data_IF_830065846829
#
_entry.id   IF_830065846829
#
_cell.length_a   1.000
_cell.length_b   1.000
_cell.length_c   1.000
_cell.angle_alpha   90.00
_cell.angle_beta   90.00
_cell.angle_gamma   90.00
#
_symmetry.space_group_name_H-M   'P 1'
#
loop_
_entity.id
_entity.type
_entity.pdbx_description
1 polymer ?
#
# COMPACT_ATOMS: atom_id res chain seq x y z
N UNK A 1 10.44 1.30 20.76
CA UNK A 1 9.69 1.54 19.07
C UNK A 1 11.14 2.28 18.24
N UNK A 2 11.76 3.06 18.54
CA UNK A 2 12.27 3.91 17.69
C UNK A 2 13.55 2.72 16.76
N UNK A 3 13.97 2.05 17.64
CA UNK A 3 14.50 0.34 17.46
C UNK A 3 13.80 -0.67 16.63
N UNK A 4 12.89 -0.83 16.89
CA UNK A 4 11.92 -1.45 16.02
C UNK A 4 11.65 -0.83 14.20
N UNK A 5 11.40 -0.10 14.76
CA UNK A 5 10.82 1.17 13.47
C UNK A 5 12.12 1.41 12.22
N UNK A 6 13.37 1.18 13.16
CA UNK A 6 14.72 1.09 12.53
C UNK A 6 14.90 -0.16 11.76
N UNK A 7 14.62 -1.21 12.81
CA UNK A 7 14.92 -2.69 12.42
C UNK A 7 13.24 -2.82 10.83
N UNK A 8 12.38 -2.69 11.05
CA UNK A 8 11.64 -2.74 10.32
C UNK A 8 11.60 -1.88 8.58
N UNK A 9 12.50 -0.18 9.06
CA UNK A 9 12.85 0.21 7.85
C UNK A 9 14.32 -0.37 7.35
N UNK A 10 15.62 -1.05 8.18
CA UNK A 10 15.85 -2.14 7.71
C UNK A 10 16.07 -3.47 7.20
N UNK A 11 14.72 -3.95 7.48
CA UNK A 11 14.12 -5.33 6.36
C UNK A 11 13.76 -5.04 5.41
N UNK A 12 12.83 -3.84 5.35
CA UNK A 12 12.21 -3.48 4.53
C UNK A 12 12.97 -2.93 3.24
N UNK A 13 14.05 -2.95 3.53
CA UNK A 13 15.24 -2.04 2.32
C UNK A 13 15.95 -2.92 2.06
N UNK A 14 16.72 -4.17 2.98
CA UNK A 14 16.71 -5.31 2.60
C UNK A 14 16.77 -6.63 2.04
N UNK A 15 15.19 -7.00 2.13
CA UNK A 15 14.83 -8.28 2.30
C UNK A 15 12.89 -8.17 1.74
N UNK A 16 12.91 -7.40 0.86
CA UNK A 16 11.43 -7.89 0.42
C UNK A 16 10.78 -8.55 -0.09
N UNK A 17 11.21 -10.02 -0.23
CA UNK A 17 10.88 -11.19 -0.07
C UNK A 17 9.72 -11.65 1.13
N UNK A 18 10.40 -11.45 2.07
CA UNK A 18 9.85 -11.65 3.41
C UNK A 18 8.41 -11.07 3.90
N UNK A 19 8.03 -9.89 3.43
CA UNK A 19 6.97 -9.00 3.75
C UNK A 19 5.92 -8.90 2.78
N UNK A 20 4.50 -9.31 3.87
CA UNK A 20 3.49 -8.82 3.36
C UNK A 20 3.38 -7.34 2.01
N UNK A 21 4.17 -6.41 1.94
CA UNK A 21 4.42 -6.06 1.03
C UNK A 21 5.25 -6.45 -0.42
N UNK A 22 5.84 -7.28 0.03
CA UNK A 22 6.15 -8.23 -1.42
C UNK A 22 5.34 -9.33 -1.94
N UNK A 23 4.31 -9.39 -1.01
CA UNK A 23 3.45 -10.61 -1.81
C UNK A 23 1.99 -9.86 -2.08
N UNK A 24 1.83 -8.89 -1.57
CA UNK A 24 1.04 -8.16 -2.72
C UNK A 24 1.63 -7.37 -3.73
N UNK A 25 2.90 -6.70 -3.63
CA UNK A 25 3.37 -6.93 -5.45
C UNK A 25 3.22 -7.80 -6.22
N UNK A 26 3.42 -9.03 -5.85
CA UNK A 26 3.79 -10.20 -6.66
C UNK A 26 2.11 -10.75 -7.06
N UNK A 27 1.14 -9.95 -6.02
CA UNK A 27 -0.33 -10.65 -6.29
C UNK A 27 -0.82 -9.73 -7.48
N UNK A 28 -0.55 -7.92 -7.15
CA UNK A 28 -0.53 -6.94 -8.25
C UNK A 28 0.32 -7.29 -9.23
N UNK A 29 1.52 -7.58 -9.16
CA UNK A 29 2.01 -7.80 -10.78
C UNK A 29 1.15 -8.97 -11.54
N UNK A 30 1.08 -10.09 -10.43
CA UNK A 30 0.37 -11.04 -11.75
C UNK A 30 -1.65 -10.73 -12.09
N UNK A 31 -1.83 -10.39 -11.12
CA UNK A 31 -3.34 -8.84 -11.62
C UNK A 31 -3.13 -8.26 -13.03
N UNK A 32 -2.03 -7.71 -12.60
CA UNK A 32 -1.69 -6.55 -13.90
C UNK A 32 -1.67 -7.50 -15.11
N UNK A 33 -0.44 -8.20 -15.11
CA UNK A 33 -0.15 -9.35 -16.03
C UNK A 33 -1.14 -9.75 -16.90
N UNK A 34 -2.11 -10.34 -16.03
CA UNK A 34 -3.86 -10.88 -16.61
C UNK A 34 -4.52 -10.00 -17.45
N UNK A 35 -4.80 -8.86 -16.46
CA UNK A 35 -5.22 -8.02 -17.19
C UNK A 35 -4.91 -7.29 -18.56
N UNK A 36 -3.73 -6.81 -18.38
CA UNK A 36 -2.93 -6.18 -19.79
C UNK A 36 -3.03 -7.41 -21.07
N UNK A 37 -3.87 -8.61 -20.74
CA UNK A 37 -4.07 -9.81 -21.95
C UNK A 37 -5.35 -10.35 -22.16
N UNK A 38 -6.38 -9.92 -21.13
CA UNK A 38 -7.56 -9.87 -21.53
C UNK A 38 -8.39 -9.02 -22.42
N UNK A 39 -9.33 -9.62 -23.13
CA UNK A 39 -10.12 -9.04 -24.36
C UNK A 39 -10.63 -7.29 -23.15
N UNK A 40 -10.99 -6.80 -24.14
CA UNK A 40 -11.77 -5.19 -23.76
C UNK A 40 -12.69 -4.91 -22.74
N UNK A 41 -13.53 -6.23 -22.59
CA UNK A 41 -14.54 -6.48 -21.85
C UNK A 41 -14.59 -6.57 -19.96
N UNK A 42 -13.20 -7.04 -20.19
CA UNK A 42 -13.22 -7.01 -19.22
C UNK A 42 -11.91 -5.85 -18.00
N UNK A 43 -11.84 -4.71 -18.77
CA UNK A 43 -10.41 -3.76 -18.83
C UNK A 43 -11.81 -3.09 -17.52
N UNK A 44 -13.22 -2.83 -17.75
CA UNK A 44 -14.02 -2.23 -16.87
C UNK A 44 -14.05 -2.83 -15.85
N UNK A 45 -13.96 -3.69 -15.28
CA UNK A 45 -13.80 -4.39 -13.81
C UNK A 45 -12.50 -4.20 -13.43
N UNK A 46 -11.09 -3.76 -14.56
CA UNK A 46 -10.38 -3.46 -13.73
C UNK A 46 -9.79 -1.73 -12.95
N UNK A 47 -10.82 -1.00 -13.85
CA UNK A 47 -10.86 0.29 -13.81
C UNK A 47 -11.87 0.16 -12.28
N UNK A 48 -13.10 -0.34 -12.89
CA UNK A 48 -14.16 -0.28 -10.86
C UNK A 48 -12.50 -0.67 -10.18
N UNK A 49 -11.75 -2.15 -9.85
CA UNK A 49 -11.18 -1.96 -8.53
C UNK A 49 -10.12 -1.06 -8.46
N UNK A 50 -9.41 -0.29 -9.33
CA UNK A 50 -8.93 0.73 -9.49
C UNK A 50 -9.50 2.29 -8.36
N UNK A 51 -10.56 2.20 -9.02
CA UNK A 51 -11.50 3.04 -8.74
C UNK A 51 -12.34 2.95 -7.39
N UNK A 52 -12.46 1.80 -7.16
CA UNK A 52 -12.90 1.80 -5.36
C UNK A 52 -11.58 2.14 -4.22
N UNK A 53 -10.49 1.31 -4.65
CA UNK A 53 -9.34 2.11 -4.11
C UNK A 53 -9.07 3.13 -4.31
N UNK A 54 -9.09 4.39 -5.01
CA UNK A 54 -9.13 5.43 -4.95
C UNK A 54 -10.57 5.98 -4.05
N UNK A 55 -11.13 5.73 -4.47
CA UNK A 55 -12.25 5.69 -3.34
C UNK A 55 -11.97 6.07 -2.04
N UNK A 56 -11.31 5.05 -1.48
CA UNK A 56 -11.11 4.32 -0.28
C UNK A 56 -9.66 5.56 0.36
N UNK A 57 -8.92 5.75 -0.68
CA UNK A 57 -7.76 6.24 -0.43
C UNK A 57 -8.34 7.92 0.23
N UNK A 58 -9.33 8.16 -0.37
CA UNK A 58 -9.73 9.44 -0.58
C UNK A 58 -10.11 9.67 0.83
N UNK A 59 -10.99 8.55 1.10
CA UNK A 59 -11.88 8.52 2.43
C UNK A 59 -10.92 8.37 3.78
N UNK A 60 -10.21 7.68 3.68
CA UNK A 60 -9.09 7.83 4.27
C UNK A 60 -7.74 9.00 4.76
N UNK A 61 -7.61 9.74 3.72
CA UNK A 61 -7.35 11.04 3.29
C UNK A 61 -8.23 11.72 4.52
N UNK A 62 -9.23 12.09 3.94
CA UNK A 62 -10.23 12.84 4.83
C UNK A 62 -10.72 12.73 6.07
N UNK A 63 -10.79 11.33 6.62
CA UNK A 63 -11.02 10.90 8.04
C UNK A 63 -9.30 11.40 8.43
N UNK A 64 -8.06 11.50 8.21
CA UNK A 64 -6.89 11.65 8.70
C UNK A 64 -6.89 13.45 8.74
N UNK A 65 -7.50 13.85 7.38
CA UNK A 65 -7.77 15.41 7.42
C UNK A 65 -8.47 16.31 8.81
N UNK A 66 -9.78 15.29 8.98
CA UNK A 66 -10.90 15.78 10.24
C UNK A 66 -10.62 15.63 11.14
N UNK A 67 -9.07 14.57 11.58
CA UNK A 67 -8.79 14.48 12.84
C UNK A 67 -7.95 15.05 13.29
N UNK A 68 -6.74 15.18 12.01
CA UNK A 68 -5.79 16.36 12.42
C UNK A 68 -6.17 17.77 12.74
N UNK A 69 -7.39 18.50 11.95
CA UNK A 69 -8.06 19.49 12.13
C UNK A 69 -9.07 19.50 13.67
N UNK A 70 -10.10 18.14 13.60
CA UNK A 70 -10.50 18.28 15.51
C UNK A 70 -9.23 18.74 16.45
N UNK A 71 -8.25 17.58 16.39
CA UNK A 71 -7.35 18.09 17.31
C UNK A 71 -6.48 19.79 17.51
N UNK A 72 -6.13 19.87 16.13
CA UNK A 72 -5.44 21.44 15.94
C UNK A 72 -6.36 22.11 16.68
N UNK A 73 -7.98 22.04 16.30
CA UNK A 73 -9.01 23.18 16.88
C UNK A 73 -8.97 22.97 18.54
N UNK A 74 -9.02 21.60 18.80
CA UNK A 74 -9.17 21.00 20.37
C UNK A 74 -8.28 21.77 21.37
N UNK A 75 -6.77 21.53 20.45
CA UNK A 75 -5.60 22.56 21.74
C UNK A 75 -5.83 23.53 21.56
N UNK A 76 -6.47 24.63 20.29
CA UNK A 76 -6.54 25.59 20.21
C UNK A 76 -7.05 26.68 21.05
N UNK A 77 -8.25 25.78 21.63
CA UNK A 77 -9.73 26.09 22.46
C UNK A 77 -9.54 25.48 24.02
N UNK A 78 -9.00 25.06 24.52
CA UNK A 78 -9.11 24.22 25.58
C UNK A 78 -7.80 23.65 26.37
N UNK A 79 -7.13 24.43 26.89
CA UNK A 79 -6.12 23.74 28.02
C UNK A 79 -6.07 23.53 29.20
N UNK A 80 -7.48 23.00 29.79
CA UNK A 80 -7.52 22.38 31.26
C UNK A 80 -8.10 21.06 31.12
N UNK A 81 -9.30 20.62 29.82
CA UNK A 81 -10.14 19.33 30.07
C UNK A 81 -8.90 18.26 30.56
N UNK A 82 -8.19 18.19 29.95
CA UNK A 82 -7.40 16.92 29.80
C UNK A 82 -6.20 16.90 31.51
N UNK A 83 -6.33 18.37 32.29
CA UNK A 83 -5.85 18.03 32.89
C UNK A 83 -6.28 17.67 34.61
N UNK A 84 -7.64 17.19 34.30
CA UNK A 84 -8.63 17.04 35.29
C UNK A 84 -8.11 15.48 35.54
N UNK A 85 -7.92 15.03 36.34
CA UNK A 85 -7.93 13.60 37.09
C UNK A 85 -7.72 12.29 36.39
N UNK A 86 -7.85 12.33 35.51
CA UNK A 86 -8.50 11.06 34.27
C UNK A 86 -7.03 10.32 33.87
N UNK A 87 -6.05 11.41 33.41
CA UNK A 87 -4.44 11.44 32.97
C UNK A 87 -3.67 10.81 34.34
N UNK A 88 -3.04 9.36 33.72
CA UNK A 88 -2.18 8.93 35.07
C UNK A 88 -0.86 9.09 33.82
N UNK A 89 0.00 9.97 34.55
CA UNK A 89 1.49 10.53 34.09
C UNK A 89 1.44 11.69 34.22
N UNK A 90 2.72 12.37 33.79
CA UNK A 90 3.50 13.62 33.63
C UNK A 90 2.52 14.79 32.94
N UNK A 91 1.95 15.54 33.61
CA UNK A 91 0.96 16.95 33.45
C UNK A 91 1.90 17.90 32.56
N UNK A 92 3.28 17.91 32.66
CA UNK A 92 4.06 18.92 32.32
C UNK A 92 4.04 19.45 31.27
N UNK A 93 3.39 20.76 30.73
CA UNK A 93 3.16 21.77 29.28
C UNK A 93 3.79 21.18 28.30
N UNK A 94 5.01 20.82 28.61
CA UNK A 94 6.08 21.01 27.14
C UNK A 94 5.71 19.43 27.07
N UNK A 95 5.64 18.59 27.91
CA UNK A 95 5.45 16.87 27.72
C UNK A 95 3.94 16.60 26.69
N UNK A 96 2.74 17.56 27.16
CA UNK A 96 1.14 17.75 26.86
C UNK A 96 1.88 18.11 25.00
N UNK A 97 2.67 18.83 24.79
CA UNK A 97 2.55 19.74 23.38
C UNK A 97 4.05 18.84 22.80
N UNK A 98 4.24 18.31 23.14
CA UNK A 98 4.95 17.00 22.25
C UNK A 98 4.18 16.11 21.76
N UNK A 99 3.26 14.94 22.70
CA UNK A 99 2.17 14.40 21.99
C UNK A 99 1.49 15.02 21.17
N UNK A 100 0.90 16.03 21.31
CA UNK A 100 -0.29 16.99 20.09
C UNK A 100 0.91 17.22 19.09
N UNK A 101 1.71 17.52 18.86
CA UNK A 101 2.66 17.99 17.84
C UNK A 101 3.14 16.68 17.17
N UNK A 102 3.42 15.52 17.66
CA UNK A 102 3.40 14.06 17.29
C UNK A 102 2.32 13.82 16.34
N UNK A 103 1.44 13.56 17.30
CA UNK A 103 -0.06 13.27 17.33
C UNK A 103 -0.37 14.04 15.01
N UNK A 104 -0.48 14.78 15.46
CA UNK A 104 -0.85 15.93 14.45
C UNK A 104 -0.23 15.38 13.13
N UNK A 105 1.69 15.35 13.38
CA UNK A 105 2.13 15.18 12.16
C UNK A 105 1.98 14.19 11.74
N UNK A 106 1.70 13.13 12.46
CA UNK A 106 1.38 11.63 11.88
C UNK A 106 0.29 11.83 11.24
N UNK A 107 -0.44 11.91 11.24
CA UNK A 107 -2.20 12.10 10.86
C UNK A 107 -1.89 12.61 9.39
N UNK A 108 -0.99 14.15 9.02
CA UNK A 108 -0.80 14.62 8.56
C UNK A 108 0.04 14.38 7.15
N UNK A 109 1.14 13.08 8.08
CA UNK A 109 1.71 12.34 6.99
C UNK A 109 1.16 10.60 6.62
N UNK A 110 -0.29 10.46 7.09
CA UNK A 110 -0.91 9.29 6.71
C UNK A 110 -1.73 10.57 5.53
N UNK A 111 -2.54 10.93 5.72
CA UNK A 111 -2.90 11.98 4.67
C UNK A 111 -2.34 12.20 3.86
N UNK A 112 -0.95 12.98 3.99
CA UNK A 112 0.32 12.81 2.26
C UNK A 112 0.10 11.82 1.78
N UNK A 113 0.42 10.55 2.58
CA UNK A 113 0.62 9.37 2.10
C UNK A 113 -0.99 8.66 1.08
N UNK A 114 -2.22 8.87 1.77
CA UNK A 114 -3.15 8.18 1.14
C UNK A 114 -3.53 9.26 -0.58
N UNK A 115 -3.35 10.50 0.04
CA UNK A 115 -3.10 11.51 -1.41
C UNK A 115 -2.36 11.07 -2.57
N UNK A 116 -1.18 10.80 -2.04
CA UNK A 116 0.03 9.96 -2.84
C UNK A 116 -0.35 8.59 -3.78
N UNK A 117 -1.14 7.88 -2.73
CA UNK A 117 -1.25 6.72 -3.53
C UNK A 117 -3.12 6.34 -4.05
N UNK A 118 -3.96 7.48 -3.77
CA UNK A 118 -4.65 8.15 -4.48
C UNK A 118 -4.33 8.30 -5.83
N UNK A 119 -3.35 9.41 -5.97
CA UNK A 119 -2.79 10.00 -7.43
C UNK A 119 -2.01 8.61 -8.57
N UNK A 120 -1.33 7.86 -7.49
CA UNK A 120 -0.61 6.81 -8.51
C UNK A 120 -1.80 5.58 -8.92
N UNK A 121 -2.91 5.63 -8.45
CA UNK A 121 -4.26 4.96 -8.63
C UNK A 121 -4.50 5.17 -10.04
N UNK A 122 -4.68 6.76 -9.86
CA UNK A 122 -5.77 7.57 -10.89
C UNK A 122 -4.68 7.34 -11.89
N UNK A 123 -3.08 7.14 -12.19
CA UNK A 123 -2.58 7.18 -13.36
C UNK A 123 -2.42 6.24 -13.88
N UNK A 124 -2.49 4.73 -12.69
CA UNK A 124 -2.43 3.63 -13.39
C UNK A 124 -3.40 3.33 -13.76
N UNK A 125 -4.96 3.88 -13.43
CA UNK A 125 -6.58 3.74 -14.63
C UNK A 125 -6.28 4.78 -15.95
N UNK A 126 -6.03 5.68 -15.80
CA UNK A 126 -5.17 5.99 -17.22
C UNK A 126 -4.61 5.02 -17.97
N UNK A 127 -3.56 4.42 -17.51
CA UNK A 127 -3.05 3.60 -18.20
C UNK A 127 -3.80 2.44 -18.53
N UNK A 128 -4.72 1.82 -18.09
CA UNK A 128 -5.16 0.65 -18.10
C UNK A 128 -6.57 0.98 -19.42
N UNK A 129 -7.31 2.19 -19.03
CA UNK A 129 -8.09 2.77 -19.43
C UNK A 129 -8.00 3.26 -21.53
N UNK A 130 -6.47 3.42 -21.74
CA UNK A 130 -6.53 4.22 -22.78
C UNK A 130 -6.35 2.90 -24.06
N UNK A 131 -7.26 3.17 -24.63
CA UNK A 131 -7.19 2.23 -25.51
C UNK A 131 -6.28 2.17 -26.68
N UNK A 132 -5.90 1.20 -27.32
CA UNK A 132 -4.88 0.76 -28.66
C UNK A 132 -3.49 1.09 -28.53
N UNK A 133 -2.98 1.32 -27.53
CA UNK A 133 -1.60 1.72 -27.24
C UNK A 133 -0.89 0.81 -26.60
N UNK A 134 0.18 0.35 -27.20
CA UNK A 134 1.31 -0.23 -26.91
C UNK A 134 2.11 -0.37 -25.49
N UNK A 135 1.30 0.35 -24.62
CA UNK A 135 1.53 0.55 -23.20
C UNK A 135 2.58 -0.76 -22.32
N UNK A 136 3.99 -0.59 -22.05
CA UNK A 136 4.52 -1.79 -21.18
C UNK A 136 3.90 -2.16 -19.93
N UNK A 137 3.24 -3.48 -19.98
CA UNK A 137 2.87 -3.81 -18.59
C UNK A 137 3.62 -3.70 -17.51
N UNK A 138 5.13 -3.38 -17.41
CA UNK A 138 6.08 -2.41 -16.27
C UNK A 138 5.38 -1.53 -16.07
N UNK A 139 5.44 -0.24 -16.66
CA UNK A 139 4.70 0.89 -16.49
C UNK A 139 3.17 0.94 -15.45
N UNK A 140 2.28 0.34 -15.95
CA UNK A 140 0.86 -0.14 -15.23
C UNK A 140 1.52 -1.01 -13.98
N UNK A 141 2.04 -1.95 -13.57
CA UNK A 141 2.63 -2.72 -12.54
C UNK A 141 3.29 -1.51 -11.81
N UNK A 142 4.50 -0.96 -12.26
CA UNK A 142 4.41 0.19 -11.41
C UNK A 142 3.73 0.75 -10.38
N UNK A 143 2.82 1.86 -11.44
CA UNK A 143 2.09 2.22 -11.00
C UNK A 143 1.14 1.80 -9.90
N UNK A 144 0.74 0.63 -9.77
CA UNK A 144 0.01 0.07 -9.04
C UNK A 144 0.65 -0.24 -7.96
N UNK A 145 1.71 -1.06 -8.04
CA UNK A 145 2.55 -1.13 -6.89
C UNK A 145 3.13 0.23 -6.07
N UNK A 146 3.04 1.67 -6.75
CA UNK A 146 3.66 2.27 -5.81
C UNK A 146 2.21 2.69 -5.22
N UNK A 147 0.78 3.01 -5.83
CA UNK A 147 -0.04 3.50 -5.00
C UNK A 147 -0.16 2.37 -3.91
N UNK A 148 -0.27 1.51 -3.66
CA UNK A 148 -0.28 0.23 -3.22
C UNK A 148 1.16 0.48 -1.54
N UNK A 149 1.81 0.92 -1.92
CA UNK A 149 3.10 0.82 -1.10
C UNK A 149 2.90 1.98 -0.03
N UNK A 150 2.19 3.29 -0.67
CA UNK A 150 1.53 4.90 0.27
C UNK A 150 0.39 4.20 0.39
N UNK A 151 -0.55 3.26 0.10
CA UNK A 151 -1.74 3.17 1.11
C UNK A 151 -0.84 2.62 2.26
N UNK A 152 -0.09 1.32 2.29
CA UNK A 152 0.30 0.66 3.28
C UNK A 152 0.78 1.44 4.05
N UNK A 153 1.90 2.35 3.96
CA UNK A 153 2.49 3.37 4.61
C UNK A 153 1.48 4.20 5.40
N UNK A 154 0.37 4.80 4.56
CA UNK A 154 -0.81 5.49 5.10
C UNK A 154 -1.09 5.29 6.52
N UNK A 155 -1.74 3.65 6.23
CA UNK A 155 -1.85 2.75 7.46
C UNK A 155 -1.12 2.52 8.42
N UNK A 156 0.16 2.60 8.54
CA UNK A 156 1.37 2.33 9.41
C UNK A 156 1.21 3.53 10.38
N UNK A 157 1.63 4.75 9.62
CA UNK A 157 0.89 6.01 9.87
C UNK A 157 0.06 5.95 11.07
N UNK A 158 -1.41 5.77 10.49
CA UNK A 158 -2.61 5.60 11.23
C UNK A 158 -2.66 4.70 12.44
N UNK A 159 -1.90 3.65 12.84
CA UNK A 159 -1.56 3.10 13.82
C UNK A 159 -0.57 3.51 14.76
N UNK A 160 0.84 3.86 14.34
CA UNK A 160 1.23 4.68 15.12
C UNK A 160 0.05 6.36 15.81
N UNK A 161 -0.37 6.66 15.17
CA UNK A 161 -0.77 7.86 15.56
C UNK A 161 -1.85 7.27 16.56
N UNK A 162 -2.72 6.10 16.52
CA UNK A 162 -3.72 5.39 17.44
C UNK A 162 -2.81 5.00 18.57
N UNK A 163 -1.40 4.56 18.53
CA UNK A 163 -0.52 4.15 19.31
C UNK A 163 -0.07 5.39 20.69
N UNK A 164 0.00 6.99 19.87
CA UNK A 164 0.04 8.28 20.09
C UNK A 164 -0.62 8.94 21.07
N UNK A 165 -2.69 8.56 20.39
CA UNK A 165 -3.53 8.81 21.14
C UNK A 165 -3.91 7.83 22.17
N UNK A 166 -3.53 7.00 22.56
CA UNK A 166 -3.47 5.93 24.04
C UNK A 166 -2.41 6.65 24.83
N UNK A 167 -1.18 7.25 24.36
CA UNK A 167 -0.31 8.09 25.46
C UNK A 167 -1.22 8.88 26.00
N UNK A 168 -2.12 9.33 25.57
CA UNK A 168 -2.56 10.63 26.37
C UNK A 168 -3.40 9.73 27.78
N UNK A 169 -4.21 8.68 27.30
CA UNK A 169 -4.40 8.00 28.84
C UNK A 169 -3.49 7.99 29.46
N UNK A 170 -1.92 7.44 29.60
CA UNK A 170 -0.91 6.79 30.75
C UNK A 170 0.16 6.17 29.71
N UNK A 171 0.88 5.88 30.80
CA UNK A 171 1.99 4.91 29.97
C UNK A 171 1.53 3.75 29.79
N UNK A 172 0.61 2.92 30.86
CA UNK A 172 0.00 1.84 30.99
C UNK A 172 -0.96 1.62 29.35
N UNK A 173 -1.39 2.07 29.12
CA UNK A 173 -2.15 2.30 27.82
C UNK A 173 -1.02 2.44 26.66
N UNK A 174 -0.26 2.90 26.90
CA UNK A 174 1.07 3.53 25.86
C UNK A 174 1.89 2.07 25.73
N UNK A 175 1.98 1.44 27.05
CA UNK A 175 2.84 -0.05 26.77
C UNK A 175 1.61 -1.07 26.24
N UNK A 176 0.86 -1.52 26.27
CA UNK A 176 -0.30 -2.29 25.97
C UNK A 176 -0.95 -1.75 24.64
N UNK A 177 -0.66 -0.50 24.14
CA UNK A 177 -0.48 -0.43 22.67
C UNK A 177 0.30 -0.85 21.57
N UNK A 178 1.78 -0.30 22.16
CA UNK A 178 3.12 -0.64 21.82
C UNK A 178 3.24 -2.36 21.68
N UNK A 179 2.80 -2.77 22.25
CA UNK A 179 2.73 -4.20 22.68
C UNK A 179 1.94 -4.72 21.36
N UNK A 180 0.64 -4.21 21.62
CA UNK A 180 -0.14 -4.63 20.34
C UNK A 180 -0.28 -4.08 18.92
N UNK A 181 1.11 -3.16 18.81
CA UNK A 181 1.04 -2.57 17.59
C UNK A 181 2.68 -3.67 17.25
N UNK A 182 3.26 -3.92 17.85
CA UNK A 182 4.07 -5.15 17.58
C UNK A 182 3.47 -6.35 17.37
N UNK A 183 2.70 -6.82 17.98
CA UNK A 183 2.30 -7.86 17.39
C UNK A 183 0.91 -7.90 16.14
N UNK A 184 0.43 -6.55 16.12
CA UNK A 184 -0.18 -6.40 15.07
C UNK A 184 0.44 -6.05 13.65
N UNK A 185 1.55 -5.85 14.01
CA UNK A 185 2.62 -5.76 12.73
C UNK A 185 3.17 -7.50 12.65
N UNK A 186 3.16 -8.08 13.77
CA UNK A 186 4.29 -9.06 13.68
C UNK A 186 2.76 -10.12 12.96
N UNK A 187 1.69 -9.86 13.27
CA UNK A 187 0.70 -10.55 12.44
C UNK A 187 0.67 -10.41 10.96
N UNK A 188 0.75 -8.68 10.64
CA UNK A 188 0.79 -8.59 9.58
C UNK A 188 2.25 -8.57 8.56
N UNK A 189 3.58 -9.16 9.44
CA UNK A 189 4.18 -9.11 8.67
C UNK A 189 4.36 -10.10 8.38
N UNK A 190 4.28 -11.17 9.26
CA UNK A 190 4.11 -12.89 9.77
C UNK A 190 3.04 -13.14 8.58
N UNK A 191 3.48 -13.87 7.05
CA UNK A 191 2.93 -14.71 6.27
C UNK A 191 2.89 -15.86 6.41
N UNK A 192 2.00 -16.78 7.09
CA UNK A 192 1.98 -18.39 7.33
C UNK A 192 1.47 -19.08 5.93
N UNK A 193 1.02 -18.17 5.16
CA UNK A 193 0.36 -18.69 3.94
C UNK A 193 1.75 -19.02 2.93
N UNK A 194 1.42 -20.18 2.58
CA UNK A 194 2.77 -20.21 1.15
C UNK A 194 1.89 -19.75 -0.03
N UNK A 195 2.74 -19.27 -1.00
CA UNK A 195 2.79 -18.68 -2.16
C UNK A 195 1.64 -19.68 -3.00
N UNK A 196 0.33 -18.95 -3.29
CA UNK A 196 -0.31 -19.45 -4.75
C UNK A 196 0.87 -19.31 -5.86
N UNK A 197 1.48 -20.25 -6.33
CA UNK A 197 2.03 -20.32 -7.46
C UNK A 197 1.02 -19.31 -8.48
N UNK A 198 1.19 -18.70 -8.76
CA UNK A 198 1.13 -18.07 -10.31
C UNK A 198 1.24 -18.17 -11.54
N UNK A 199 0.56 -19.19 -12.12
CA UNK A 199 2.01 -19.68 -13.06
C UNK A 199 2.10 -18.68 -14.24
N UNK A 200 3.27 -18.08 -13.94
CA UNK A 200 3.92 -17.27 -15.45
C UNK A 200 3.43 -17.42 -16.75
N UNK A 201 2.76 -16.71 -17.48
CA UNK A 201 2.56 -16.93 -18.90
C UNK A 201 3.73 -16.53 -19.43
N UNK A 202 5.09 -15.95 -19.65
CA UNK A 202 6.20 -15.93 -19.91
C UNK A 202 6.78 -17.22 -19.90
N UNK A 203 6.03 -18.35 -19.35
CA UNK A 203 6.72 -19.56 -19.69
C UNK A 203 5.31 -20.39 -20.58
N UNK A 204 4.36 -19.62 -21.16
CA UNK A 204 3.50 -20.21 -22.01
C UNK A 204 3.43 -19.60 -23.53
N UNK A 205 3.59 -18.25 -23.79
CA UNK A 205 4.25 -17.12 -24.88
C UNK A 205 5.51 -17.92 -25.05
N UNK A 206 6.25 -18.51 -24.74
CA UNK A 206 7.60 -19.28 -25.24
C UNK A 206 7.61 -20.28 -26.13
N UNK A 207 6.27 -21.81 -25.27
CA UNK A 207 6.26 -22.88 -26.19
C UNK A 207 5.56 -22.49 -27.81
N UNK A 208 4.92 -21.64 -27.11
CA UNK A 208 3.76 -21.06 -28.20
C UNK A 208 4.28 -20.01 -29.98
N UNK A 209 5.14 -19.74 -29.33
CA UNK A 209 5.84 -18.60 -30.43
C UNK A 209 7.43 -19.68 -30.72
N UNK A 210 8.36 -20.60 -30.06
CA UNK A 210 8.88 -21.65 -30.86
C UNK A 210 8.10 -22.64 -31.87
N UNK A 211 6.54 -22.84 -30.79
CA UNK A 211 5.60 -23.88 -32.12
C UNK A 211 5.35 -22.95 -33.31
N UNK A 212 5.10 -21.45 -33.12
CA UNK A 212 4.81 -21.08 -34.30
C UNK A 212 6.14 -20.63 -35.42
N UNK A 213 7.34 -20.66 -35.00
CA UNK A 213 8.44 -20.34 -36.16
C UNK A 213 8.83 -21.56 -36.06
N UNK A 214 8.86 -22.63 -36.05
CA UNK A 214 8.64 -24.38 -36.31
C UNK A 214 7.97 -24.32 -37.52
N UNK A 215 6.50 -24.61 -36.94
CA UNK A 215 5.60 -24.60 -38.16
C UNK A 215 5.51 -23.14 -39.52
N UNK A 216 5.83 -22.28 -39.51
CA UNK A 216 5.98 -21.40 -40.54
C UNK A 216 7.37 -21.66 -41.53
N UNK A 217 8.54 -22.17 -40.42
CA UNK A 217 9.83 -22.95 -40.81
C UNK A 217 9.63 -23.95 -41.72
N UNK A 218 8.56 -25.06 -41.05
CA UNK A 218 8.77 -26.09 -42.14
C UNK A 218 7.44 -25.86 -43.19
N UNK A 219 6.45 -24.88 -43.38
CA UNK A 219 5.80 -24.70 -44.32
C UNK A 219 6.44 -24.18 -45.57
N UNK A 220 7.76 -23.19 -45.18
CA UNK A 220 7.98 -22.40 -45.75
C UNK A 220 9.41 -23.24 -47.21
N UNK A 221 9.76 -24.45 -46.07
CA UNK A 221 10.64 -25.85 -46.71
C UNK A 221 10.28 -26.54 -47.17
N UNK A 222 8.59 -27.08 -47.44
CA UNK A 222 7.71 -27.84 -47.96
C UNK A 222 7.64 -26.95 -49.84
N UNK A 223 7.48 -25.89 -49.46
CA UNK A 223 7.63 -25.10 -50.48
C UNK A 223 8.20 -25.12 -51.58
N UNK A 224 9.32 -24.60 -51.06
CA UNK A 224 11.25 -25.10 -51.84
C UNK A 224 11.25 -26.31 -52.22
N UNK A 225 10.58 -27.24 -51.95
CA UNK A 225 10.91 -28.67 -52.14
C UNK A 225 9.61 -28.99 -53.89
N UNK A 226 8.66 -28.23 -53.78
CA UNK A 226 7.88 -28.57 -54.97
C UNK A 226 7.89 -27.67 -56.06
N UNK A 227 8.66 -26.87 -56.33
CA UNK A 227 9.37 -26.04 -56.95
C UNK A 227 10.22 -27.01 -58.04
#
# INVERSE_FOLDING_TARGET
MFGYHLFLLYRYLRLPHTTVIGFENNDKKAWVERIMQVDNKDVGTAVTVITSNISAATNLATISLTLCSLIGAWVANNSKIFQSELIYGDTRASTMSIKYIGLLICFLLAFSCFVQSSRSFIHANYLISTPDTDIPVEYVELAVIRGGDFWSLGLRALYFATTLLLWFFGPIPMFATSVSMVFLLHLLDTNTTPLHPHRSLRKQKQPVKRVEEQVTGVAMSVEYLER
#
